data_IF_175470727738
#
_entry.id   IF_175470727738
#
_cell.length_a   1.000
_cell.length_b   1.000
_cell.length_c   1.000
_cell.angle_alpha   90.00
_cell.angle_beta   90.00
_cell.angle_gamma   90.00
#
_symmetry.space_group_name_H-M   'P 1'
#
loop_
_entity.id
_entity.type
_entity.pdbx_description
1 polymer ?
#
# COMPACT_ATOMS: atom_id res chain seq x y z
N UNK A 1 -53.68 41.37 -19.50
CA UNK A 1 -53.67 39.74 -19.70
C UNK A 1 -52.71 39.14 -19.77
N UNK A 2 -51.59 39.11 -20.85
CA UNK A 2 -50.87 38.56 -21.70
C UNK A 2 -49.42 38.98 -20.72
N UNK A 3 -49.25 39.94 -20.46
CA UNK A 3 -47.69 40.47 -19.56
C UNK A 3 -47.70 39.25 -18.03
N UNK A 4 -48.88 39.20 -17.60
CA UNK A 4 -48.60 38.59 -16.55
C UNK A 4 -48.11 37.10 -16.78
N UNK A 5 -48.79 36.27 -17.42
CA UNK A 5 -48.94 35.08 -17.98
C UNK A 5 -47.23 34.89 -18.48
N UNK A 6 -46.75 36.08 -19.21
CA UNK A 6 -45.06 35.62 -19.96
C UNK A 6 -43.79 36.26 -18.85
N UNK A 7 -44.49 36.67 -17.36
CA UNK A 7 -43.96 36.99 -16.28
C UNK A 7 -43.94 35.89 -15.23
N UNK A 8 -44.78 34.57 -15.00
CA UNK A 8 -45.25 33.77 -14.54
C UNK A 8 -44.34 32.37 -15.30
N UNK A 9 -44.71 32.55 -16.54
CA UNK A 9 -43.79 31.76 -17.32
C UNK A 9 -42.52 31.74 -17.01
N UNK A 10 -41.74 33.13 -17.27
CA UNK A 10 -40.62 33.24 -16.28
C UNK A 10 -39.77 32.78 -15.34
N UNK A 11 -40.88 33.37 -14.65
CA UNK A 11 -40.22 32.99 -13.14
C UNK A 11 -40.31 31.53 -12.57
N UNK A 12 -41.40 30.79 -13.24
CA UNK A 12 -41.36 29.11 -13.82
C UNK A 12 -40.40 28.60 -13.93
N UNK A 13 -39.95 28.88 -14.91
CA UNK A 13 -38.43 28.57 -15.80
C UNK A 13 -37.35 28.85 -14.82
N UNK A 14 -37.30 30.30 -14.34
CA UNK A 14 -36.72 30.13 -13.02
C UNK A 14 -35.89 29.21 -11.88
N UNK A 15 -37.13 29.19 -11.30
CA UNK A 15 -37.68 28.13 -10.66
C UNK A 15 -37.12 27.05 -10.98
N UNK A 16 -37.31 26.48 -11.64
CA UNK A 16 -37.30 24.78 -12.61
C UNK A 16 -35.43 24.71 -12.79
N UNK A 17 -34.83 25.78 -13.47
CA UNK A 17 -33.39 25.93 -13.49
C UNK A 17 -33.30 26.09 -12.18
N UNK A 18 -33.41 26.78 -11.02
CA UNK A 18 -32.49 26.51 -10.02
C UNK A 18 -32.42 25.08 -9.20
N UNK A 19 -33.96 24.61 -9.20
CA UNK A 19 -33.87 23.24 -9.07
C UNK A 19 -33.10 22.05 -9.84
N UNK A 20 -33.11 22.59 -11.43
CA UNK A 20 -32.13 21.28 -11.64
C UNK A 20 -30.58 21.41 -10.86
N UNK A 21 -30.38 22.89 -11.00
CA UNK A 21 -28.76 22.83 -10.78
C UNK A 21 -28.16 22.53 -9.08
N UNK A 22 -29.87 22.54 -8.38
CA UNK A 22 -29.63 21.95 -6.60
C UNK A 22 -29.50 20.22 -6.61
N UNK A 23 -30.39 19.49 -7.27
CA UNK A 23 -29.94 18.58 -7.99
C UNK A 23 -28.57 17.30 -8.17
N UNK A 24 -27.71 18.78 -9.37
CA UNK A 24 -26.79 18.11 -9.67
C UNK A 24 -25.76 18.25 -9.06
N UNK A 25 -25.78 19.76 -7.96
CA UNK A 25 -25.14 19.76 -6.97
C UNK A 25 -24.95 19.08 -5.50
N UNK A 26 -25.93 18.37 -5.56
CA UNK A 26 -26.42 16.98 -4.57
C UNK A 26 -25.51 15.65 -4.63
N UNK A 27 -25.63 15.73 -6.41
CA UNK A 27 -24.81 14.48 -6.98
C UNK A 27 -23.61 14.87 -7.17
N UNK A 28 -22.87 15.75 -6.92
CA UNK A 28 -21.53 16.11 -7.04
C UNK A 28 -21.23 16.23 -5.65
N UNK A 29 -21.80 16.42 -4.80
CA UNK A 29 -21.10 16.00 -3.60
C UNK A 29 -21.51 14.99 -3.04
N UNK A 30 -22.42 14.21 -3.21
CA UNK A 30 -22.08 12.51 -3.54
C UNK A 30 -20.97 11.72 -4.08
N UNK A 31 -21.23 12.62 -5.29
CA UNK A 31 -19.83 11.36 -5.59
C UNK A 31 -18.39 12.23 -5.26
N UNK A 32 -18.07 13.07 -5.04
CA UNK A 32 -16.81 13.55 -4.09
C UNK A 32 -16.69 13.04 -2.46
N UNK A 33 -17.81 12.33 -1.99
CA UNK A 33 -17.76 11.65 -1.10
C UNK A 33 -17.75 10.21 -1.13
N UNK A 34 -17.59 10.02 -2.59
CA UNK A 34 -17.63 8.84 -2.73
C UNK A 34 -15.94 8.02 -3.03
N UNK A 35 -15.62 9.09 -2.72
CA UNK A 35 -13.48 8.77 -3.02
C UNK A 35 -13.23 8.65 -1.37
N UNK A 36 -13.81 8.40 -0.46
CA UNK A 36 -13.32 8.23 0.58
C UNK A 36 -13.57 6.45 1.55
N UNK A 37 -13.93 5.76 0.03
CA UNK A 37 -14.55 4.18 -0.15
C UNK A 37 -13.02 3.49 -0.33
N UNK A 38 -11.72 3.39 0.06
CA UNK A 38 -10.99 2.12 -0.01
C UNK A 38 -11.71 1.20 0.28
N UNK A 39 -12.78 0.42 -0.14
CA UNK A 39 -12.79 -0.83 -0.33
C UNK A 39 -12.00 -2.14 0.54
N UNK A 40 -11.58 -2.30 1.62
CA UNK A 40 -10.91 -3.17 2.16
C UNK A 40 -11.92 -4.40 2.61
N UNK A 41 -12.48 -5.40 2.12
CA UNK A 41 -12.71 -6.65 2.61
C UNK A 41 -12.15 -7.43 3.59
N UNK A 42 -11.78 -6.81 4.52
CA UNK A 42 -11.58 -7.79 5.65
C UNK A 42 -12.42 -7.36 6.63
N UNK A 43 -13.30 -8.40 7.19
CA UNK A 43 -14.76 -8.53 8.03
C UNK A 43 -14.08 -8.05 9.87
N UNK A 44 -15.30 -7.05 10.07
CA UNK A 44 -15.25 -6.28 11.82
C UNK A 44 -13.94 -5.74 11.86
N UNK A 45 -13.37 -4.58 11.81
CA UNK A 45 -12.61 -3.45 12.47
C UNK A 45 -13.90 -2.12 12.55
N UNK A 46 -14.59 -2.63 13.78
CA UNK A 46 -14.93 -1.11 14.38
C UNK A 46 -14.15 -0.60 15.12
N UNK A 47 -13.36 0.73 14.48
CA UNK A 47 -13.18 1.59 14.87
C UNK A 47 -13.46 1.68 16.14
N UNK A 48 -13.65 1.01 17.65
CA UNK A 48 -13.52 1.96 18.77
C UNK A 48 -11.96 2.47 18.95
N UNK A 49 -12.26 3.59 19.19
CA UNK A 49 -10.62 4.89 19.89
C UNK A 49 -10.87 4.11 21.46
N UNK A 50 -10.07 2.71 21.21
CA UNK A 50 -9.34 2.71 22.50
C UNK A 50 -8.18 2.99 22.00
N UNK A 51 -7.37 3.87 22.68
CA UNK A 51 -5.71 4.02 22.47
C UNK A 51 -4.82 2.14 22.57
N UNK A 52 -5.30 1.62 21.89
CA UNK A 52 -4.57 -0.08 21.92
C UNK A 52 -3.61 0.22 20.95
N UNK A 53 -2.67 0.56 21.98
CA UNK A 53 -1.09 0.09 20.91
C UNK A 53 -0.95 -0.60 19.74
N UNK A 54 -0.86 -0.99 18.48
CA UNK A 54 -0.81 -1.89 18.03
C UNK A 54 0.56 -3.01 18.07
N UNK A 55 0.13 -3.71 17.63
CA UNK A 55 1.03 -5.07 18.35
C UNK A 55 2.40 -4.90 17.10
N UNK A 56 3.98 -5.35 17.77
CA UNK A 56 4.23 -5.52 16.96
C UNK A 56 4.32 -6.07 15.48
N UNK A 57 3.91 -7.34 15.67
CA UNK A 57 3.77 -8.09 14.47
C UNK A 57 2.74 -6.59 13.55
N UNK A 58 1.82 -6.24 13.73
CA UNK A 58 0.96 -5.41 13.18
C UNK A 58 1.20 -4.03 12.12
N UNK A 59 1.99 -3.65 13.61
CA UNK A 59 2.58 -2.17 12.98
C UNK A 59 4.02 -2.84 12.13
N UNK A 60 4.80 -4.11 12.20
CA UNK A 60 5.61 -4.61 11.40
C UNK A 60 4.81 -4.94 9.74
N UNK A 61 3.80 -5.41 10.02
CA UNK A 61 2.85 -5.77 9.01
C UNK A 61 2.89 -4.73 7.85
N UNK A 62 2.31 -3.35 8.38
CA UNK A 62 2.18 -2.38 7.82
C UNK A 62 3.31 -1.65 7.38
N UNK A 63 4.83 -1.96 8.19
CA UNK A 63 6.05 -1.42 7.61
C UNK A 63 6.43 -2.17 6.70
N UNK A 64 6.20 -3.44 6.28
CA UNK A 64 6.65 -3.79 5.26
C UNK A 64 5.90 -3.57 3.59
N UNK A 65 4.48 -3.65 3.87
CA UNK A 65 3.81 -2.89 2.73
C UNK A 65 4.22 -1.82 2.27
N UNK A 66 4.25 -1.02 3.20
CA UNK A 66 5.00 0.93 3.46
C UNK A 66 6.14 0.75 3.65
N UNK A 67 7.59 0.78 3.79
CA UNK A 67 8.33 0.77 4.68
C UNK A 67 8.77 2.52 4.36
N UNK A 68 9.32 3.01 3.36
CA UNK A 68 9.36 4.10 2.90
C UNK A 68 9.05 4.66 1.34
N UNK A 69 7.87 4.37 1.19
CA UNK A 69 7.16 4.26 -0.31
C UNK A 69 7.52 3.47 -1.13
N UNK A 70 8.19 2.36 -1.32
CA UNK A 70 8.76 0.91 -1.30
C UNK A 70 8.42 -0.28 -1.36
N UNK A 71 7.03 -0.94 -1.45
CA UNK A 71 6.90 -1.97 -0.81
C UNK A 71 7.62 -3.70 -0.90
N UNK A 72 8.14 -3.83 0.48
CA UNK A 72 8.57 -4.93 0.19
C UNK A 72 8.30 -6.25 -0.11
N UNK A 73 6.62 -6.18 -0.13
CA UNK A 73 5.71 -7.56 -0.91
C UNK A 73 6.22 -7.61 -1.96
N UNK A 74 6.63 -6.23 -3.20
CA UNK A 74 6.53 -6.07 -4.43
C UNK A 74 7.99 -7.07 -4.63
N UNK A 75 8.23 -7.23 -4.33
CA UNK A 75 9.82 -8.18 -4.74
C UNK A 75 9.83 -9.31 -4.10
N UNK A 76 9.77 -9.39 -2.33
CA UNK A 76 9.41 -10.46 -1.49
C UNK A 76 8.10 -11.31 -1.51
N UNK A 77 6.93 -11.13 -1.89
CA UNK A 77 5.47 -11.36 -1.33
C UNK A 77 5.01 -11.07 -0.65
N UNK A 78 3.88 -11.42 0.00
CA UNK A 78 3.07 -10.73 0.67
C UNK A 78 3.95 -11.30 2.04
N UNK A 79 4.33 -12.51 2.36
CA UNK A 79 4.89 -12.98 3.49
C UNK A 79 6.53 -13.42 3.35
N UNK A 80 7.60 -12.49 2.87
CA UNK A 80 8.40 -12.51 2.67
C UNK A 80 9.05 -13.70 1.81
N UNK A 81 8.24 -14.99 1.11
CA UNK A 81 8.14 -16.22 0.51
C UNK A 81 9.15 -16.25 -0.76
N UNK A 82 9.42 -14.62 -1.27
CA UNK A 82 10.35 -14.08 -2.12
C UNK A 82 9.02 -14.65 -3.85
N UNK A 83 9.93 -14.72 -5.12
CA UNK A 83 9.45 -15.27 -5.86
C UNK A 83 8.75 -14.34 -7.05
N UNK A 84 8.35 -12.99 -6.65
CA UNK A 84 7.75 -12.14 -7.24
C UNK A 84 8.41 -11.54 -8.62
N UNK A 85 7.82 -11.45 -9.57
CA UNK A 85 8.88 -10.79 -11.04
C UNK A 85 9.13 -8.99 -10.25
N UNK A 86 10.30 -8.82 -10.52
CA UNK A 86 10.70 -7.44 -10.62
C UNK A 86 11.22 -6.98 -11.44
N UNK A 87 11.94 -7.66 -12.61
CA UNK A 87 12.65 -6.73 -14.14
C UNK A 87 12.60 -7.93 -14.82
N UNK A 88 12.52 -7.74 -16.44
CA UNK A 88 12.87 -8.85 -17.50
C UNK A 88 13.99 -7.81 -18.11
N UNK A 89 15.05 -8.46 -17.72
CA UNK A 89 16.91 -8.07 -18.62
C UNK A 89 16.66 -8.62 -19.68
N UNK A 90 18.26 -8.66 -20.24
CA UNK A 90 18.87 -8.95 -21.37
C UNK A 90 20.16 -9.62 -20.73
N UNK A 91 20.75 -10.24 -20.76
CA UNK A 91 22.11 -10.18 -20.99
C UNK A 91 22.97 -10.17 -21.94
N UNK A 92 24.61 -9.83 -21.84
CA UNK A 92 25.12 -9.50 -23.14
C UNK A 92 24.97 -10.45 -24.30
N UNK A 93 24.69 -11.38 -23.97
CA UNK A 93 24.35 -12.49 -25.41
C UNK A 93 22.59 -12.13 -25.72
N UNK A 94 22.25 -11.31 -25.67
CA UNK A 94 20.78 -11.20 -25.98
C UNK A 94 19.73 -11.94 -25.19
N UNK A 95 20.27 -13.24 -24.47
CA UNK A 95 19.29 -13.81 -23.71
C UNK A 95 18.40 -13.50 -22.58
N UNK A 96 16.90 -13.63 -22.95
CA UNK A 96 16.04 -12.96 -21.53
C UNK A 96 16.20 -13.55 -19.89
N UNK A 97 16.85 -12.77 -19.32
CA UNK A 97 16.54 -12.96 -18.21
C UNK A 97 15.70 -12.55 -16.91
N UNK A 98 15.39 -12.95 -15.87
CA UNK A 98 14.37 -12.60 -14.91
C UNK A 98 14.91 -12.12 -13.40
N UNK A 99 14.92 -10.93 -13.34
CA UNK A 99 14.99 -11.25 -11.85
C UNK A 99 13.92 -10.98 -10.94
N UNK A 100 14.46 -11.75 -9.47
CA UNK A 100 13.26 -11.98 -8.70
C UNK A 100 13.58 -12.21 -7.40
N UNK A 101 12.48 -11.60 -6.46
CA UNK A 101 13.19 -11.49 -5.18
C UNK A 101 13.33 -12.78 -4.56
N UNK A 102 13.84 -12.43 -3.68
CA UNK A 102 14.86 -14.31 -2.98
C UNK A 102 13.55 -14.82 -1.69
N UNK A 103 13.24 -15.40 -0.78
CA UNK A 103 12.41 -16.07 0.03
C UNK A 103 14.11 -15.29 1.51
N UNK A 104 13.15 -14.42 2.01
CA UNK A 104 13.57 -13.45 3.51
C UNK A 104 13.16 -15.06 4.71
N UNK A 105 12.09 -15.45 4.78
CA UNK A 105 11.41 -15.84 5.95
C UNK A 105 12.37 -16.43 6.99
N UNK A 106 13.74 -16.97 6.01
CA UNK A 106 14.73 -17.33 6.91
C UNK A 106 15.88 -16.63 7.57
N UNK A 107 15.38 -15.28 6.96
CA UNK A 107 16.70 -14.73 7.79
C UNK A 107 17.19 -14.62 9.24
N UNK A 108 18.34 -14.18 9.82
CA UNK A 108 18.27 -13.60 11.01
C UNK A 108 17.88 -12.23 11.14
N UNK A 109 17.77 -11.88 12.17
CA UNK A 109 17.33 -10.38 12.57
C UNK A 109 18.57 -9.40 12.15
N UNK A 110 19.90 -10.14 12.15
CA UNK A 110 21.00 -9.67 11.62
C UNK A 110 21.37 -9.65 10.38
N UNK A 111 21.03 -9.90 9.94
CA UNK A 111 20.78 -10.36 8.36
C UNK A 111 19.86 -9.62 7.91
N UNK A 112 18.76 -9.47 7.84
CA UNK A 112 17.80 -8.42 7.48
C UNK A 112 18.28 -7.16 7.75
N UNK A 113 18.40 -6.86 9.09
CA UNK A 113 19.05 -5.38 9.12
C UNK A 113 20.16 -4.82 8.89
N UNK A 114 21.22 -5.87 8.32
CA UNK A 114 22.21 -5.83 7.33
C UNK A 114 21.70 -5.47 5.61
N UNK A 115 20.15 -6.21 5.43
CA UNK A 115 19.58 -6.05 3.75
C UNK A 115 18.99 -4.76 3.71
N UNK A 116 18.01 -4.20 4.45
CA UNK A 116 17.81 -3.26 4.84
C UNK A 116 18.30 -2.30 4.85
N UNK A 117 19.76 -2.03 5.31
CA UNK A 117 21.37 -0.87 5.18
C UNK A 117 21.58 -1.18 3.55
N UNK A 118 21.37 -2.11 3.03
CA UNK A 118 21.88 -2.61 1.68
C UNK A 118 22.79 -2.93 2.01
N UNK A 119 23.13 -3.72 2.48
CA UNK A 119 24.95 -4.25 2.93
C UNK A 119 24.60 -5.90 3.47
N UNK A 120 24.00 -6.88 2.41
CA UNK A 120 24.59 -8.29 2.05
C UNK A 120 25.33 -8.55 2.09
N UNK A 121 25.83 -9.97 2.64
CA UNK A 121 26.92 -10.83 2.15
C UNK A 121 26.73 -11.49 1.54
N UNK A 122 27.54 -11.27 0.37
CA UNK A 122 27.61 -12.11 -0.86
C UNK A 122 29.42 -12.78 -0.60
N UNK A 123 29.99 -13.73 -0.67
CA UNK A 123 31.20 -14.30 -1.03
C UNK A 123 32.07 -13.92 0.15
N UNK A 124 31.27 -13.73 1.44
CA UNK A 124 31.90 -12.93 2.65
C UNK A 124 32.02 -11.48 2.21
N UNK A 125 31.91 -11.02 1.45
CA UNK A 125 31.85 -9.39 1.70
C UNK A 125 30.70 -8.62 1.93
N UNK A 126 30.75 -7.75 2.35
CA UNK A 126 29.57 -6.45 2.76
C UNK A 126 29.08 -5.91 1.14
N UNK A 127 28.21 -6.08 0.05
CA UNK A 127 27.76 -5.36 -1.14
C UNK A 127 26.56 -4.51 -1.20
N UNK A 128 26.81 -3.65 -1.88
CA UNK A 128 25.42 -2.94 -1.79
C UNK A 128 24.41 -3.23 -3.46
N UNK A 129 23.63 -4.16 -3.29
CA UNK A 129 22.20 -4.37 -3.91
C UNK A 129 21.86 -3.31 -5.11
N UNK A 130 22.03 -3.46 -6.00
CA UNK A 130 21.42 -2.41 -7.05
C UNK A 130 20.26 -2.05 -7.07
N UNK A 131 19.45 -3.09 -7.23
CA UNK A 131 17.59 -3.05 -7.23
C UNK A 131 17.17 -2.31 -5.52
N UNK A 132 17.60 -3.51 -4.36
CA UNK A 132 16.96 -3.10 -3.08
C UNK A 132 17.33 -2.19 -2.81
N UNK A 133 16.28 -0.73 -2.52
CA UNK A 133 16.45 0.32 -1.60
C UNK A 133 17.54 0.26 -0.16
N UNK A 134 17.89 1.40 -0.22
CA UNK A 134 17.95 1.50 1.34
C UNK A 134 16.72 2.19 2.19
N UNK A 135 15.88 1.99 3.37
CA UNK A 135 15.09 2.34 3.88
C UNK A 135 15.05 3.31 5.33
N UNK A 136 16.34 3.49 5.87
CA UNK A 136 17.27 4.16 6.79
C UNK A 136 16.03 4.09 7.69
N UNK A 137 15.51 2.84 8.49
CA UNK A 137 14.35 2.31 9.49
C UNK A 137 15.67 2.25 10.69
N UNK A 138 14.44 2.55 11.84
CA UNK A 138 15.56 2.52 13.21
C UNK A 138 15.08 0.95 13.61
N UNK A 139 16.28 0.50 14.46
CA UNK A 139 16.12 -0.55 15.26
C UNK A 139 15.15 -1.58 15.65
N UNK A 140 13.88 -0.67 15.91
CA UNK A 140 12.49 -0.76 16.51
C UNK A 140 11.87 -1.33 15.06
N UNK A 141 12.07 -0.64 14.19
CA UNK A 141 11.20 -0.73 12.72
C UNK A 141 11.62 -2.00 12.14
N UNK A 142 12.84 -2.21 12.52
CA UNK A 142 13.36 -3.26 12.01
C UNK A 142 13.25 -4.38 12.47
N UNK A 143 13.19 -4.49 13.84
CA UNK A 143 12.20 -5.43 14.63
C UNK A 143 11.35 -5.83 14.42
N UNK A 144 10.13 -4.63 14.34
CA UNK A 144 8.72 -5.17 13.70
C UNK A 144 8.41 -5.68 12.79
N UNK A 145 9.40 -5.46 11.88
CA UNK A 145 9.42 -6.33 9.93
C UNK A 145 9.74 -7.53 10.30
N UNK A 146 11.21 -7.37 11.30
CA UNK A 146 11.09 -9.49 11.46
C UNK A 146 10.67 -9.77 12.15
N UNK A 147 9.53 -9.55 13.52
CA UNK A 147 8.79 -10.47 14.26
C UNK A 147 7.30 -10.38 13.17
N UNK A 148 7.11 -9.40 12.15
CA UNK A 148 5.87 -9.56 11.49
C UNK A 148 6.46 -11.12 10.26
N UNK A 149 7.79 -11.05 9.41
CA UNK A 149 8.37 -12.51 8.99
C UNK A 149 8.42 -13.84 9.57
N UNK A 150 8.65 -13.45 10.68
CA UNK A 150 8.50 -14.92 11.56
C UNK A 150 7.27 -15.11 12.48
N UNK A 151 6.18 -14.61 12.20
CA UNK A 151 5.15 -14.57 12.60
C UNK A 151 4.37 -15.21 11.48
N UNK A 152 4.43 -14.82 10.10
CA UNK A 152 3.85 -15.10 9.26
C UNK A 152 4.70 -16.32 8.62
N UNK A 153 6.06 -16.89 8.66
CA UNK A 153 6.62 -18.10 8.53
C UNK A 153 5.87 -19.67 9.79
N UNK A 154 5.66 -19.02 10.49
CA UNK A 154 5.34 -20.09 11.65
C UNK A 154 3.50 -20.35 11.12
N UNK A 155 2.64 -19.27 10.63
CA UNK A 155 1.61 -19.05 10.07
C UNK A 155 0.90 -20.12 8.71
N UNK A 156 2.13 -20.41 7.79
CA UNK A 156 1.99 -20.69 6.58
C UNK A 156 3.20 -22.44 6.98
N UNK A 157 2.62 -23.02 7.85
CA UNK A 157 3.42 -24.48 8.45
C UNK A 157 2.33 -25.49 8.96
N UNK A 158 0.92 -25.01 9.08
CA UNK A 158 0.16 -25.35 9.69
C UNK A 158 -0.66 -25.97 7.99
#
# INVERSE_FOLDING_TARGET
>A
MVLYQKIYFREVILILKFLIIISLFSFFIYASNSESNIGIEDENLTVQTSDSFLSSVEYGRILYKNPRGISCSQCHGSEGKGGQKIAKYYDKKRNPKLLRGVNITSYSLKDLKASLKNEYREENKRKRHKIMPMYYLTDEEVQAIFDYLQYSNTQGKE
#
